data_IF_797037138919
#
_entry.id   IF_797037138919
#
_cell.length_a   1.000
_cell.length_b   1.000
_cell.length_c   1.000
_cell.angle_alpha   90.00
_cell.angle_beta   90.00
_cell.angle_gamma   90.00
#
_symmetry.space_group_name_H-M   'P 1'
#
loop_
_entity.id
_entity.type
_entity.pdbx_description
1 polymer ?
#
# COMPACT_ATOMS: atom_id res chain seq x y z
N UNK A 1 43.70 -54.38 -1.40
CA UNK A 1 43.96 -53.58 0.26
C UNK A 1 42.88 -53.74 1.30
N UNK A 2 42.25 -54.77 1.90
CA UNK A 2 41.25 -54.49 2.70
C UNK A 2 41.71 -54.09 4.19
N UNK A 3 40.70 -53.48 5.05
CA UNK A 3 40.64 -53.29 6.56
C UNK A 3 39.10 -52.53 6.54
N UNK A 4 38.34 -53.13 6.94
CA UNK A 4 37.55 -53.65 8.11
C UNK A 4 37.04 -52.21 9.18
N UNK A 5 35.63 -52.50 9.42
CA UNK A 5 34.94 -51.92 10.52
C UNK A 5 35.63 -52.01 11.70
N UNK A 6 34.98 -51.09 12.33
CA UNK A 6 34.75 -51.45 13.98
C UNK A 6 33.46 -50.94 14.78
N UNK A 7 32.20 -51.38 15.02
CA UNK A 7 31.45 -51.38 15.70
C UNK A 7 31.66 -50.89 16.85
N UNK A 8 31.81 -50.16 18.06
CA UNK A 8 31.23 -50.21 19.32
C UNK A 8 30.03 -49.41 19.83
N UNK A 9 29.56 -50.45 20.38
CA UNK A 9 28.05 -50.37 21.25
C UNK A 9 28.48 -50.64 22.45
N UNK A 10 27.60 -49.50 23.40
CA UNK A 10 27.90 -49.71 25.27
C UNK A 10 26.80 -49.19 25.52
N UNK A 11 25.49 -49.99 25.77
CA UNK A 11 25.01 -50.50 27.16
C UNK A 11 23.95 -48.78 28.49
N UNK A 12 22.70 -49.48 28.15
CA UNK A 12 22.23 -48.85 29.23
C UNK A 12 22.63 -49.11 30.76
N UNK A 13 22.44 -48.14 31.71
CA UNK A 13 22.17 -48.08 33.23
C UNK A 13 21.32 -48.13 33.47
N UNK A 14 20.26 -48.67 34.08
CA UNK A 14 18.92 -48.23 34.96
C UNK A 14 19.70 -48.36 36.59
N UNK A 15 18.82 -47.52 37.25
CA UNK A 15 19.21 -47.12 38.81
C UNK A 15 18.06 -46.90 39.12
N UNK A 16 17.07 -47.79 39.84
CA UNK A 16 15.67 -47.52 40.73
C UNK A 16 16.56 -47.52 41.88
N UNK A 17 15.66 -46.34 42.60
CA UNK A 17 15.19 -46.02 44.38
C UNK A 17 14.00 -44.71 44.48
N UNK A 18 13.14 -44.86 44.71
CA UNK A 18 12.82 -45.51 46.38
C UNK A 18 11.72 -44.48 46.42
N UNK A 19 10.33 -45.38 46.78
CA UNK A 19 9.13 -44.69 47.42
C UNK A 19 9.56 -43.48 48.61
N UNK A 20 8.17 -42.73 48.89
CA UNK A 20 7.63 -42.35 49.96
C UNK A 20 5.91 -42.32 49.85
N UNK A 21 5.47 -43.02 50.69
CA UNK A 21 3.98 -42.85 50.44
C UNK A 21 3.65 -41.22 51.21
N UNK A 22 2.87 -40.88 50.73
CA UNK A 22 2.11 -39.57 51.52
C UNK A 22 0.65 -39.63 51.57
N UNK A 23 -0.17 -40.23 52.85
CA UNK A 23 -1.44 -40.57 52.97
C UNK A 23 -2.46 -39.32 52.80
N UNK A 24 -3.68 -40.22 52.11
CA UNK A 24 -4.76 -39.62 51.41
C UNK A 24 -5.75 -39.25 53.04
N UNK A 25 -6.01 -38.07 52.51
CA UNK A 25 -6.78 -37.13 53.76
C UNK A 25 -8.21 -37.39 53.16
N UNK A 26 -9.36 -38.11 54.45
CA UNK A 26 -10.44 -38.03 54.03
C UNK A 26 -11.22 -36.80 53.69
N UNK A 27 -12.41 -36.85 52.41
CA UNK A 27 -12.83 -35.28 52.08
C UNK A 27 -13.47 -34.73 53.67
N UNK A 28 -14.08 -33.93 54.17
CA UNK A 28 -15.15 -33.25 54.83
C UNK A 28 -16.38 -32.94 54.37
N UNK A 29 -17.37 -33.26 55.01
CA UNK A 29 -18.87 -33.33 54.98
C UNK A 29 -19.27 -31.99 54.22
N UNK A 30 -20.13 -32.08 53.44
CA UNK A 30 -20.73 -30.11 53.15
C UNK A 30 -21.63 -29.72 53.87
N UNK A 31 -21.17 -28.60 54.29
CA UNK A 31 -22.23 -27.99 55.36
C UNK A 31 -23.16 -27.05 54.76
N UNK A 32 -24.72 -27.18 55.23
CA UNK A 32 -25.71 -27.07 54.29
C UNK A 32 -26.31 -25.50 53.68
N UNK A 33 -26.78 -25.26 53.08
CA UNK A 33 -26.77 -24.01 52.39
C UNK A 33 -27.76 -23.03 53.43
N UNK A 34 -27.37 -21.86 53.42
CA UNK A 34 -27.98 -20.54 54.19
C UNK A 34 -29.39 -20.23 53.19
N UNK A 35 -30.59 -19.79 53.69
CA UNK A 35 -31.45 -19.20 53.11
C UNK A 35 -30.78 -18.31 52.39
N UNK A 36 -31.52 -18.33 50.69
CA UNK A 36 -31.28 -16.72 50.01
C UNK A 36 -32.86 -15.68 50.53
N UNK A 37 -32.58 -14.91 50.62
CA UNK A 37 -33.84 -13.55 50.72
C UNK A 37 -34.28 -13.97 48.98
N UNK A 38 -35.84 -13.92 49.19
CA UNK A 38 -36.53 -13.36 48.04
C UNK A 38 -36.34 -12.66 46.59
N UNK A 39 -36.35 -13.23 45.56
CA UNK A 39 -35.85 -12.08 44.82
C UNK A 39 -37.18 -10.69 44.29
N UNK A 40 -36.84 -9.13 44.93
CA UNK A 40 -37.47 -8.16 44.69
C UNK A 40 -37.89 -8.14 43.34
N UNK A 41 -38.98 -7.83 42.86
CA UNK A 41 -39.82 -7.94 41.66
C UNK A 41 -39.10 -6.49 40.55
N UNK A 42 -38.69 -7.07 39.41
CA UNK A 42 -38.50 -6.12 38.77
C UNK A 42 -39.23 -4.73 38.63
N UNK A 43 -38.57 -3.72 38.52
CA UNK A 43 -39.40 -2.34 38.50
C UNK A 43 -38.95 -2.01 37.00
N UNK A 44 -40.14 -1.71 35.65
CA UNK A 44 -39.57 -1.81 34.56
C UNK A 44 -39.13 -0.73 34.12
N UNK A 45 -37.63 -0.78 34.02
CA UNK A 45 -36.87 -0.03 33.27
C UNK A 45 -37.35 0.44 31.94
N UNK A 46 -38.08 1.75 31.79
CA UNK A 46 -38.11 2.12 30.41
C UNK A 46 -37.11 2.03 29.36
N UNK A 47 -36.86 1.30 28.50
CA UNK A 47 -36.12 1.14 27.44
C UNK A 47 -35.42 2.69 26.90
N UNK A 48 -34.70 3.19 26.66
CA UNK A 48 -34.16 3.94 26.12
C UNK A 48 -34.60 4.13 24.83
N UNK A 49 -35.51 4.70 24.36
CA UNK A 49 -35.66 5.17 23.08
C UNK A 49 -34.39 5.01 22.12
N UNK A 50 -34.27 4.69 20.87
CA UNK A 50 -33.13 5.10 19.95
C UNK A 50 -33.05 6.19 19.32
N UNK A 51 -31.81 7.06 19.90
CA UNK A 51 -31.70 8.42 19.83
C UNK A 51 -31.60 8.14 17.86
N UNK A 52 -32.90 8.85 17.72
CA UNK A 52 -33.11 8.90 16.09
C UNK A 52 -31.96 9.62 15.79
N UNK A 53 -30.83 9.11 14.84
CA UNK A 53 -29.42 9.26 14.42
C UNK A 53 -29.85 10.78 14.13
N UNK A 54 -29.21 11.82 14.34
CA UNK A 54 -29.72 13.02 13.65
C UNK A 54 -29.16 13.25 12.47
N UNK A 55 -30.43 13.31 11.59
CA UNK A 55 -30.02 13.80 10.21
C UNK A 55 -29.20 15.02 10.44
N UNK A 56 -28.14 15.10 10.38
CA UNK A 56 -27.41 16.84 10.36
C UNK A 56 -28.00 17.41 9.46
N UNK A 57 -29.06 18.53 9.44
CA UNK A 57 -29.39 19.09 8.31
C UNK A 57 -28.28 19.77 7.84
N UNK A 58 -28.09 19.78 6.25
CA UNK A 58 -27.12 20.00 5.68
C UNK A 58 -26.80 21.98 6.39
N UNK A 59 -25.85 21.93 7.51
CA UNK A 59 -25.38 22.92 7.42
C UNK A 59 -24.35 23.66 6.35
N UNK A 60 -23.75 24.55 6.36
CA UNK A 60 -22.92 24.58 5.37
C UNK A 60 -21.39 24.25 5.72
N UNK A 61 -20.55 23.01 5.41
CA UNK A 61 -19.59 22.33 5.77
C UNK A 61 -18.12 23.53 5.77
N UNK A 62 -18.43 24.50 5.37
CA UNK A 62 -17.41 25.72 4.95
C UNK A 62 -16.79 25.81 6.56
N UNK A 63 -15.77 25.67 6.59
CA UNK A 63 -14.74 25.73 7.46
C UNK A 63 -14.54 24.95 8.49
N UNK A 64 -15.25 23.65 8.48
CA UNK A 64 -14.96 22.48 9.12
C UNK A 64 -13.73 21.45 8.79
N UNK A 65 -13.24 21.02 10.49
CA UNK A 65 -11.90 20.54 9.71
C UNK A 65 -11.85 19.17 10.12
N UNK A 66 -11.62 18.57 9.29
CA UNK A 66 -11.50 17.05 9.21
C UNK A 66 -10.67 16.38 8.83
N UNK A 67 -9.96 15.52 10.40
CA UNK A 67 -8.60 15.19 10.28
C UNK A 67 -8.72 13.87 9.89
N UNK A 68 -7.43 13.46 9.12
CA UNK A 68 -7.02 12.33 8.40
C UNK A 68 -5.89 11.68 9.16
N UNK A 69 -5.89 10.54 9.54
CA UNK A 69 -5.29 9.62 10.13
C UNK A 69 -3.75 9.11 9.07
N UNK A 70 -2.64 9.46 8.94
CA UNK A 70 -1.66 8.74 8.21
C UNK A 70 -1.03 7.55 8.85
N UNK A 71 -0.91 6.57 8.88
CA UNK A 71 -0.91 5.33 9.01
C UNK A 71 0.30 4.45 8.24
N UNK A 72 1.92 4.86 8.22
CA UNK A 72 2.94 4.23 7.43
C UNK A 72 4.32 4.43 8.38
N UNK A 73 5.28 4.09 7.84
CA UNK A 73 6.38 3.73 8.55
C UNK A 73 7.13 5.02 8.62
N UNK A 74 7.33 5.51 9.94
CA UNK A 74 7.68 6.83 10.17
C UNK A 74 9.30 6.96 10.43
N UNK A 75 9.77 5.66 10.76
CA UNK A 75 10.64 4.90 11.64
C UNK A 75 11.24 3.70 10.87
N UNK A 76 12.54 3.12 11.03
CA UNK A 76 12.68 2.32 10.50
C UNK A 76 13.01 2.00 8.72
N UNK A 77 13.63 0.91 8.17
CA UNK A 77 14.20 0.98 6.81
C UNK A 77 13.35 1.71 6.14
N UNK A 78 12.19 1.79 5.95
CA UNK A 78 10.95 2.15 4.65
C UNK A 78 10.56 4.17 5.15
N UNK A 79 11.50 4.48 6.49
CA UNK A 79 10.76 6.05 6.87
C UNK A 79 11.37 7.00 5.75
N UNK A 80 12.21 7.13 5.04
CA UNK A 80 11.98 7.91 4.39
C UNK A 80 11.07 8.41 2.88
N UNK A 81 10.81 6.97 2.54
CA UNK A 81 9.64 6.81 1.80
C UNK A 81 8.59 7.31 2.63
N UNK A 82 7.70 7.04 3.62
CA UNK A 82 6.80 7.15 4.58
C UNK A 82 6.59 8.70 5.18
N UNK A 83 7.78 9.29 5.32
CA UNK A 83 8.18 10.54 5.67
C UNK A 83 7.89 11.64 4.45
N UNK A 84 8.35 10.96 3.50
CA UNK A 84 7.67 11.96 1.68
C UNK A 84 6.47 11.66 1.78
N UNK A 85 5.97 11.01 2.14
CA UNK A 85 4.31 10.50 1.35
C UNK A 85 3.33 11.17 2.44
N UNK A 86 3.85 11.41 3.77
CA UNK A 86 3.17 12.54 5.05
C UNK A 86 3.60 13.77 4.80
N UNK A 87 4.58 14.30 3.82
CA UNK A 87 5.01 15.73 3.55
C UNK A 87 3.93 15.65 2.17
N UNK A 88 3.90 14.67 1.42
CA UNK A 88 2.68 14.95 0.26
C UNK A 88 1.21 14.93 0.49
N UNK A 89 1.21 14.13 1.86
CA UNK A 89 -0.09 14.31 1.90
C UNK A 89 -0.45 15.77 2.70
N UNK A 90 0.11 15.89 3.53
CA UNK A 90 0.12 17.31 3.92
C UNK A 90 0.02 18.69 3.13
N UNK A 91 0.78 18.55 2.42
CA UNK A 91 0.86 19.46 1.19
C UNK A 91 -0.35 19.76 0.48
N UNK A 92 -0.77 18.84 -0.21
CA UNK A 92 -2.16 18.59 -1.11
C UNK A 92 -2.64 18.96 -0.13
N UNK A 93 -3.56 18.64 0.87
CA UNK A 93 -4.24 18.78 1.92
C UNK A 93 -4.56 20.24 2.21
N UNK A 94 -3.30 20.79 2.54
CA UNK A 94 -3.05 22.50 2.88
C UNK A 94 -3.43 23.15 1.31
N UNK A 95 -2.81 22.93 0.65
CA UNK A 95 -3.50 23.49 -0.89
C UNK A 95 -4.46 23.14 -1.30
N UNK A 96 -5.34 22.38 -1.07
CA UNK A 96 -6.99 22.15 -1.75
C UNK A 96 -7.78 22.09 -0.35
N UNK A 97 -7.48 22.81 1.21
CA UNK A 97 -7.78 23.24 2.28
C UNK A 97 -9.23 24.44 1.88
N UNK A 98 -10.15 24.63 2.31
CA UNK A 98 -11.21 26.11 2.49
C UNK A 98 -12.09 26.25 1.16
N UNK A 99 -11.36 27.55 0.66
CA UNK A 99 -12.11 28.02 -0.72
C UNK A 99 -11.46 27.34 -1.87
N UNK A 100 -10.45 26.72 -1.56
CA UNK A 100 -9.86 25.73 -2.87
C UNK A 100 -10.75 24.24 -2.80
N UNK A 101 -11.76 23.88 -2.01
CA UNK A 101 -12.07 22.57 -1.62
C UNK A 101 -13.49 22.80 -1.94
N UNK A 102 -14.02 21.87 -2.58
CA UNK A 102 -15.47 22.04 -3.38
C UNK A 102 -16.41 22.09 -1.88
N UNK A 103 -16.39 21.28 -0.90
CA UNK A 103 -16.95 21.35 0.32
C UNK A 103 -16.85 22.69 1.54
N UNK A 104 -15.26 23.37 1.10
CA UNK A 104 -15.21 24.45 1.70
C UNK A 104 -14.78 24.06 3.35
N UNK A 105 -13.95 22.78 3.69
CA UNK A 105 -14.02 22.05 4.52
C UNK A 105 -12.17 22.38 4.32
N UNK A 106 -11.49 22.66 5.45
CA UNK A 106 -9.88 22.01 5.96
C UNK A 106 -10.00 20.42 6.51
N UNK A 107 -8.57 20.07 5.52
CA UNK A 107 -7.66 18.70 6.12
C UNK A 107 -6.88 19.28 7.14
N UNK A 108 -6.50 18.44 7.80
CA UNK A 108 -5.43 18.10 8.45
C UNK A 108 -5.04 16.74 8.69
N UNK A 109 -3.47 16.68 8.35
CA UNK A 109 -2.99 15.29 8.46
C UNK A 109 -2.13 15.26 9.37
N UNK A 110 -2.54 13.91 10.27
CA UNK A 110 -1.62 13.41 11.35
C UNK A 110 -0.68 12.19 11.29
N UNK A 111 0.51 12.16 11.15
CA UNK A 111 1.36 10.59 11.20
C UNK A 111 1.39 10.09 12.62
N UNK A 112 0.95 8.55 12.32
CA UNK A 112 1.03 7.39 13.48
C UNK A 112 2.45 6.27 12.40
N UNK A 113 3.13 6.35 13.33
CA UNK A 113 4.02 5.19 13.23
C UNK A 113 4.06 3.70 12.86
N UNK A 114 3.50 3.19 11.43
CA UNK A 114 3.67 1.45 11.96
C UNK A 114 4.50 0.67 11.66
N UNK A 115 5.95 1.64 11.77
CA UNK A 115 7.61 1.02 11.36
C UNK A 115 7.56 -0.01 10.39
N UNK A 116 6.65 -0.51 9.35
CA UNK A 116 6.18 -1.62 8.43
C UNK A 116 5.54 -2.54 8.90
N UNK A 117 5.00 -2.60 9.70
CA UNK A 117 4.42 -3.70 10.29
C UNK A 117 3.02 -3.46 10.67
N UNK A 118 2.69 -5.01 10.12
CA UNK A 118 0.85 -4.99 9.89
C UNK A 118 0.32 -5.15 11.44
N UNK A 119 1.03 -5.24 12.93
CA UNK A 119 1.04 -5.27 14.21
C UNK A 119 0.43 -3.79 14.23
N UNK A 120 1.95 -3.32 14.54
CA UNK A 120 2.07 -1.82 14.55
C UNK A 120 0.76 -1.22 13.90
N UNK A 121 0.56 -1.21 12.47
CA UNK A 121 -0.95 -0.55 11.83
C UNK A 121 -1.94 -0.22 12.56
N UNK A 122 -2.41 -2.04 13.52
CA UNK A 122 -3.49 -1.74 14.12
C UNK A 122 -3.65 -0.97 15.39
N UNK A 123 -2.57 -1.22 16.40
CA UNK A 123 -2.38 -0.56 17.08
C UNK A 123 -2.67 0.89 16.62
N UNK A 124 -1.57 1.48 15.64
CA UNK A 124 -1.81 3.16 15.23
C UNK A 124 -3.62 3.35 14.71
N UNK A 125 -3.89 2.30 13.97
CA UNK A 125 -5.22 2.56 14.01
C UNK A 125 -6.59 2.64 15.23
N UNK A 126 -6.16 1.26 15.91
CA UNK A 126 -6.76 2.12 17.36
C UNK A 126 -6.80 3.26 18.07
N UNK A 127 -5.40 3.64 18.33
CA UNK A 127 -4.97 5.03 18.40
C UNK A 127 -5.48 6.23 17.55
N UNK A 128 -5.93 6.08 16.51
CA UNK A 128 -6.40 6.95 15.74
C UNK A 128 -7.63 7.45 15.79
N UNK A 129 -8.89 5.81 15.67
CA UNK A 129 -9.77 5.87 16.36
C UNK A 129 -9.99 6.46 17.92
N UNK A 130 -9.75 6.08 18.67
CA UNK A 130 -9.83 6.46 19.41
C UNK A 130 -9.83 7.98 20.22
N UNK A 131 -8.79 8.56 19.35
CA UNK A 131 -8.69 10.04 19.47
C UNK A 131 -9.82 11.06 18.41
N UNK A 132 -10.72 10.24 17.81
CA UNK A 132 -11.80 10.45 16.71
C UNK A 132 -11.21 10.73 15.42
N UNK A 133 -10.32 10.09 14.95
CA UNK A 133 -10.39 10.03 13.65
C UNK A 133 -11.64 9.47 13.05
N UNK A 134 -11.82 9.85 11.92
CA UNK A 134 -12.60 8.66 11.28
C UNK A 134 -12.52 8.89 9.68
N UNK A 135 -11.46 9.09 9.32
CA UNK A 135 -10.52 9.38 7.94
C UNK A 135 -9.42 8.30 8.06
N UNK A 136 -8.59 7.05 7.66
CA UNK A 136 -7.45 6.85 7.53
C UNK A 136 -7.14 6.73 6.17
N UNK A 137 -5.82 6.69 6.35
CA UNK A 137 -5.08 6.61 4.96
C UNK A 137 -3.67 5.77 5.25
N UNK A 138 -3.38 4.99 4.61
CA UNK A 138 -1.93 3.88 4.16
C UNK A 138 -1.40 3.02 2.84
N UNK A 139 -0.65 3.28 2.62
CA UNK A 139 -0.05 2.83 1.18
C UNK A 139 1.08 2.00 1.81
N UNK A 140 2.20 1.96 2.47
CA UNK A 140 2.98 1.10 2.64
C UNK A 140 3.36 -0.44 3.23
N UNK A 141 3.13 -1.31 2.11
CA UNK A 141 2.66 -2.46 3.05
C UNK A 141 1.47 -3.05 2.32
N UNK A 142 1.24 -4.00 1.45
CA UNK A 142 -0.17 -5.07 1.18
C UNK A 142 -0.84 -5.70 2.58
N UNK A 143 0.05 -5.95 2.89
CA UNK A 143 -0.43 -6.80 4.77
C UNK A 143 -0.58 -6.11 5.39
N UNK A 144 -0.40 -4.65 6.02
CA UNK A 144 -0.77 -3.59 6.69
C UNK A 144 -1.91 -3.33 6.12
N UNK A 145 -2.27 -2.99 4.73
CA UNK A 145 -3.36 -2.37 4.32
C UNK A 145 -4.85 -3.72 4.51
N UNK A 146 -4.80 -4.65 4.11
CA UNK A 146 -4.83 -5.72 4.44
C UNK A 146 -5.59 -5.88 5.62
N UNK A 147 -4.75 -5.77 6.89
CA UNK A 147 -5.14 -6.41 8.37
C UNK A 147 -5.63 -4.44 8.51
N UNK A 148 -5.54 -3.81 8.03
CA UNK A 148 -6.54 -2.27 8.46
C UNK A 148 -7.72 -2.18 7.65
N UNK A 149 -7.61 -2.95 5.62
CA UNK A 149 -9.25 -3.05 5.79
C UNK A 149 -10.02 -4.12 6.79
N UNK A 150 -9.39 -5.36 7.14
CA UNK A 150 -10.33 -5.90 7.69
C UNK A 150 -10.78 -5.23 9.15
N UNK A 151 -10.02 -4.66 9.80
CA UNK A 151 -10.23 -3.65 11.54
C UNK A 151 -11.07 -2.70 10.93
N UNK A 152 -11.01 -2.05 9.79
CA UNK A 152 -11.81 -1.03 9.78
C UNK A 152 -13.53 -1.77 9.40
N UNK A 153 -13.29 -2.74 8.63
CA UNK A 153 -14.49 -3.26 8.22
C UNK A 153 -15.36 -3.32 9.55
N UNK A 154 -14.85 -4.31 10.41
CA UNK A 154 -15.07 -4.85 11.69
C UNK A 154 -15.56 -3.67 13.17
N UNK A 155 -14.71 -2.59 12.53
CA UNK A 155 -15.11 -1.82 13.49
C UNK A 155 -16.49 -1.21 13.16
N UNK A 156 -16.38 -0.91 11.85
CA UNK A 156 -17.71 -0.39 11.19
C UNK A 156 -19.11 -0.82 11.98
N UNK A 157 -19.20 -2.72 11.06
CA UNK A 157 -19.65 -2.86 11.79
C UNK A 157 -20.98 -3.32 13.12
N UNK A 158 -19.46 -2.51 14.17
CA UNK A 158 -19.87 -2.52 15.89
C UNK A 158 -20.19 -1.68 16.28
N UNK A 159 -19.57 -0.66 15.29
CA UNK A 159 -20.30 0.52 16.39
C UNK A 159 -20.42 1.81 14.90
N UNK A 160 -22.22 1.47 15.07
CA UNK A 160 -22.82 2.30 13.49
C UNK A 160 -22.69 4.00 14.53
N UNK A 161 -22.18 5.04 13.57
CA UNK A 161 -22.43 6.55 13.54
C UNK A 161 -21.37 6.51 14.18
N UNK A 162 -20.14 5.32 14.17
CA UNK A 162 -18.70 5.97 14.17
C UNK A 162 -18.00 5.19 13.41
N UNK A 163 -18.26 5.23 12.04
CA UNK A 163 -17.37 4.75 10.83
C UNK A 163 -16.85 5.52 10.74
N UNK A 164 -15.63 4.70 9.62
CA UNK A 164 -13.77 4.79 9.38
C UNK A 164 -13.59 4.55 8.13
N UNK A 165 -13.37 5.76 7.18
CA UNK A 165 -13.28 5.35 5.54
C UNK A 165 -11.82 5.07 5.55
N UNK A 166 -11.42 3.84 4.64
CA UNK A 166 -9.80 3.54 4.26
C UNK A 166 -9.69 4.32 2.86
N UNK A 167 -9.01 5.30 2.83
CA UNK A 167 -8.19 5.32 1.72
C UNK A 167 -6.76 4.79 1.41
N UNK A 168 -6.97 4.48 0.91
CA UNK A 168 -4.95 3.11 0.52
C UNK A 168 -4.83 4.07 -0.92
N UNK A 169 -3.53 4.48 -0.59
CA UNK A 169 -2.88 5.53 -1.44
C UNK A 169 -1.85 4.36 -2.16
N UNK A 170 -1.52 3.79 -2.01
CA UNK A 170 -0.05 3.06 -2.57
C UNK A 170 0.04 1.41 -2.69
N UNK A 171 -0.80 0.93 -1.51
CA UNK A 171 -0.76 -0.53 -1.41
C UNK A 171 -1.73 -1.61 -2.41
N UNK A 172 -1.07 -2.02 -3.04
CA UNK A 172 -1.38 -2.74 -4.13
C UNK A 172 -1.74 -4.22 -4.60
N UNK A 173 -1.87 -4.95 -3.05
CA UNK A 173 -2.01 -6.07 -3.65
C UNK A 173 -3.41 -6.68 -4.61
N UNK A 174 -3.88 -7.43 -5.69
CA UNK A 174 -5.25 -7.00 -5.53
C UNK A 174 -6.30 -7.78 -4.89
N UNK A 175 -6.32 -8.60 -4.22
CA UNK A 175 -6.99 -8.82 -3.33
C UNK A 175 -7.85 -7.99 -2.60
N UNK A 176 -7.11 -6.76 -2.58
CA UNK A 176 -8.16 -5.47 -1.48
C UNK A 176 -9.23 -4.99 -2.35
N UNK A 177 -9.42 -5.37 -4.03
CA UNK A 177 -10.38 -5.31 -4.88
C UNK A 177 -10.52 -6.01 -5.37
N UNK A 178 -10.93 -7.05 -4.85
CA UNK A 178 -11.22 -8.68 -5.35
C UNK A 178 -11.89 -9.06 -4.41
N UNK A 179 -11.61 -10.33 -4.10
CA UNK A 179 -11.89 -11.46 -2.70
C UNK A 179 -11.86 -10.69 -1.30
N UNK A 180 -10.84 -9.72 -1.38
CA UNK A 180 -10.93 -9.44 0.54
C UNK A 180 -11.50 -8.07 0.29
N UNK A 181 -11.98 -7.28 -0.98
CA UNK A 181 -13.19 -6.07 -1.42
C UNK A 181 -13.91 -6.06 0.25
N UNK A 182 -13.73 -4.45 0.37
CA UNK A 182 -14.71 -4.07 1.63
C UNK A 182 -15.18 -2.59 1.46
N UNK A 183 -16.38 -2.60 1.30
CA UNK A 183 -16.91 -1.45 0.98
C UNK A 183 -16.95 0.24 1.50
N UNK A 184 -15.67 -0.49 2.66
CA UNK A 184 -14.93 1.06 3.37
C UNK A 184 -13.22 1.54 2.90
N UNK A 185 -13.46 0.32 2.38
CA UNK A 185 -11.50 0.43 1.82
C UNK A 185 -11.85 0.97 0.12
N UNK A 186 -11.47 2.44 0.29
CA UNK A 186 -10.91 3.11 -1.61
C UNK A 186 -9.88 2.85 -1.91
N UNK A 187 -8.98 2.58 -3.03
CA UNK A 187 -7.94 2.45 -3.54
C UNK A 187 -7.77 3.12 -4.86
N UNK A 188 -6.45 4.23 -4.20
CA UNK A 188 -6.24 5.37 -4.85
C UNK A 188 -4.90 4.95 -6.11
N UNK A 189 -3.95 3.69 -5.75
CA UNK A 189 -3.17 3.42 -7.08
C UNK A 189 -3.80 2.41 -7.89
N UNK A 190 -2.97 2.01 -8.99
CA UNK A 190 -3.00 0.84 -9.76
C UNK A 190 -2.85 -0.24 -9.24
N UNK A 191 -3.88 -1.23 -9.10
CA UNK A 191 -3.22 -2.51 -8.49
C UNK A 191 -2.12 -3.32 -9.30
N UNK A 192 -1.52 -4.46 -8.34
CA UNK A 192 0.06 -5.35 -9.53
C UNK A 192 -0.96 -5.86 -10.61
N UNK A 193 -2.31 -6.17 -10.32
CA UNK A 193 -2.46 -6.79 -12.06
C UNK A 193 -2.80 -5.80 -13.50
N UNK A 194 -3.37 -4.64 -12.85
CA UNK A 194 -2.94 -3.37 -13.58
C UNK A 194 -1.72 -2.57 -14.63
N UNK A 195 -0.68 -2.91 -12.91
CA UNK A 195 0.52 -2.36 -13.50
C UNK A 195 1.36 -3.61 -14.20
N UNK A 196 1.07 -4.69 -14.26
CA UNK A 196 1.97 -5.91 -14.75
C UNK A 196 1.06 -5.80 -16.48
N UNK A 197 -0.32 -5.67 -16.03
CA UNK A 197 -1.16 -5.30 -17.56
C UNK A 197 -0.14 -4.40 -18.50
N UNK A 198 -0.21 -3.48 -17.99
CA UNK A 198 -0.12 -2.28 -18.76
C UNK A 198 1.28 -2.62 -19.38
N UNK A 199 2.42 -2.85 -18.16
CA UNK A 199 3.86 -3.04 -18.73
C UNK A 199 4.23 -4.06 -19.45
N UNK A 200 3.32 -5.24 -19.28
CA UNK A 200 3.27 -5.92 -20.33
C UNK A 200 2.62 -5.95 -21.72
N UNK A 201 1.91 -5.13 -21.81
CA UNK A 201 1.29 -4.45 -22.75
C UNK A 201 2.79 -3.50 -23.51
N UNK A 202 2.86 -2.50 -22.93
CA UNK A 202 4.42 -1.90 -23.29
C UNK A 202 5.68 -2.83 -24.03
N UNK A 203 5.90 -3.92 -23.08
CA UNK A 203 7.15 -4.97 -23.31
C UNK A 203 6.68 -5.45 -24.85
N UNK A 204 5.27 -5.71 -25.02
CA UNK A 204 5.38 -6.25 -26.65
C UNK A 204 5.95 -5.82 -27.80
N UNK A 205 6.12 -4.66 -27.53
CA UNK A 205 6.61 -3.98 -28.76
C UNK A 205 7.99 -3.34 -28.78
N UNK A 206 8.96 -4.15 -26.97
CA UNK A 206 10.19 -4.22 -26.92
C UNK A 206 10.82 -5.41 -27.75
N UNK A 207 11.78 -5.14 -29.08
CA UNK A 207 11.72 -6.63 -29.35
C UNK A 207 13.53 -7.23 -28.96
N UNK A 208 13.99 -6.34 -27.97
CA UNK A 208 15.53 -6.84 -27.30
C UNK A 208 14.91 -7.86 -26.08
N UNK A 209 13.71 -7.47 -25.70
CA UNK A 209 13.28 -8.11 -24.24
C UNK A 209 13.47 -9.94 -25.01
N UNK A 210 13.93 -10.61 -24.36
CA UNK A 210 14.01 -12.07 -24.32
C UNK A 210 14.31 -13.03 -23.62
N UNK A 211 15.36 -13.00 -22.18
CA UNK A 211 15.21 -13.22 -20.92
C UNK A 211 15.16 -12.52 -20.17
N UNK A 212 14.24 -12.77 -19.62
CA UNK A 212 13.78 -11.78 -18.09
C UNK A 212 13.85 -12.76 -16.98
N UNK A 213 14.61 -11.83 -15.61
CA UNK A 213 14.96 -12.16 -14.53
C UNK A 213 13.94 -11.37 -13.71
N UNK A 214 13.54 -11.89 -12.97
CA UNK A 214 12.68 -11.61 -11.97
C UNK A 214 13.20 -11.48 -10.73
N UNK A 215 13.35 -9.99 -9.95
CA UNK A 215 13.81 -10.45 -8.65
C UNK A 215 12.86 -9.74 -7.88
N UNK A 216 12.26 -10.24 -6.45
CA UNK A 216 11.34 -9.38 -5.70
C UNK A 216 11.49 -9.56 -4.26
N UNK A 217 10.53 -8.87 -3.46
CA UNK A 217 10.18 -8.60 -2.00
C UNK A 217 9.43 -9.86 -1.84
N UNK A 218 9.66 -11.03 -0.83
CA UNK A 218 8.92 -11.78 -0.43
C UNK A 218 7.63 -11.48 0.47
N UNK A 219 6.61 -11.00 -0.53
CA UNK A 219 5.71 -10.39 0.55
C UNK A 219 4.53 -10.52 -0.72
N UNK A 220 3.23 -10.51 -0.27
CA UNK A 220 2.21 -10.63 -1.57
C UNK A 220 2.19 -10.27 -2.91
N UNK A 221 2.50 -8.50 -2.46
CA UNK A 221 3.23 -7.79 -3.92
C UNK A 221 4.13 -7.71 -4.70
N UNK A 222 5.00 -8.48 -4.10
CA UNK A 222 6.13 -8.94 -4.72
C UNK A 222 6.00 -10.32 -5.53
N UNK A 223 5.17 -11.75 -4.49
CA UNK A 223 4.52 -12.49 -5.79
C UNK A 223 3.81 -12.62 -6.45
N UNK A 224 2.75 -11.40 -6.58
CA UNK A 224 1.74 -11.02 -7.22
C UNK A 224 2.48 -10.44 -8.60
N UNK A 225 3.39 -9.44 -8.39
CA UNK A 225 4.56 -9.35 -9.28
C UNK A 225 5.07 -10.38 -10.42
N UNK A 226 5.45 -11.28 -9.65
CA UNK A 226 6.03 -12.30 -10.27
C UNK A 226 4.82 -13.52 -11.27
N UNK A 227 4.05 -13.71 -10.21
CA UNK A 227 2.74 -13.96 -10.94
C UNK A 227 2.40 -13.60 -12.12
N UNK A 228 1.89 -12.01 -12.49
CA UNK A 228 1.21 -11.71 -13.53
C UNK A 228 1.74 -10.97 -14.16
N UNK A 229 3.07 -10.79 -14.04
CA UNK A 229 4.13 -10.72 -15.28
C UNK A 229 4.55 -12.28 -16.41
N UNK A 230 4.04 -13.25 -15.40
CA UNK A 230 4.07 -14.43 -15.65
C UNK A 230 3.05 -14.61 -16.86
N UNK A 231 1.80 -14.50 -16.07
CA UNK A 231 0.83 -14.57 -17.11
C UNK A 231 0.57 -13.71 -18.17
N UNK A 232 0.88 -12.34 -17.96
CA UNK A 232 0.74 -11.28 -18.95
C UNK A 232 1.69 -11.75 -20.36
N UNK A 233 2.75 -11.71 -19.68
CA UNK A 233 3.88 -12.10 -20.77
C UNK A 233 4.17 -13.02 -21.28
N UNK A 234 3.34 -14.39 -20.90
CA UNK A 234 3.04 -15.84 -21.90
C UNK A 234 2.13 -15.15 -22.67
N UNK A 235 0.82 -14.57 -22.91
CA UNK A 235 -0.31 -14.04 -23.10
C UNK A 235 0.26 -13.48 -24.77
N UNK A 236 0.79 -12.37 -24.16
CA UNK A 236 1.38 -11.04 -25.13
C UNK A 236 2.37 -11.20 -26.05
N UNK A 237 3.60 -11.72 -25.78
CA UNK A 237 5.35 -12.43 -26.24
C UNK A 237 5.47 -13.76 -25.50
N UNK A 238 5.16 -14.57 -26.08
CA UNK A 238 4.98 -16.21 -25.55
C UNK A 238 6.58 -16.50 -26.01
N UNK A 239 7.41 -16.08 -26.58
CA UNK A 239 8.83 -16.26 -26.86
C UNK A 239 9.67 -15.58 -25.77
N UNK A 240 9.23 -14.88 -25.07
CA UNK A 240 10.07 -14.33 -23.93
C UNK A 240 10.04 -15.22 -22.71
N UNK A 241 11.27 -15.48 -22.47
CA UNK A 241 11.65 -16.63 -21.44
C UNK A 241 11.83 -16.11 -19.90
N UNK A 242 11.48 -16.73 -18.97
CA UNK A 242 11.80 -16.57 -17.31
C UNK A 242 12.71 -17.42 -17.37
N UNK A 243 13.91 -16.92 -17.19
CA UNK A 243 15.42 -17.26 -17.19
C UNK A 243 15.95 -17.63 -15.72
N UNK A 244 14.61 -16.66 -14.48
CA UNK A 244 15.74 -17.00 -12.95
C UNK A 244 14.28 -16.20 -12.28
N UNK A 245 14.07 -16.26 -11.17
CA UNK A 245 12.88 -15.64 -9.97
C UNK A 245 13.63 -15.99 -8.58
N UNK A 246 13.67 -14.64 -8.24
CA UNK A 246 14.28 -14.95 -6.36
C UNK A 246 12.83 -13.82 -6.15
N UNK A 247 12.93 -14.24 -4.48
CA UNK A 247 11.81 -13.88 -3.91
C UNK A 247 13.32 -13.31 -2.45
N UNK A 248 13.28 -12.16 -2.19
CA UNK A 248 13.68 -11.72 -0.77
C UNK A 248 13.21 -11.48 0.06
N UNK A 249 14.06 -11.64 1.78
CA UNK A 249 13.09 -10.70 3.10
C UNK A 249 13.03 -9.33 2.77
N UNK A 250 11.80 -8.47 2.51
CA UNK A 250 11.62 -7.16 2.49
C UNK A 250 12.47 -6.66 3.84
N UNK A 251 12.78 -5.19 3.46
CA UNK A 251 13.79 -4.38 4.00
C UNK A 251 15.09 -5.32 5.17
N UNK A 252 15.11 -6.45 4.82
CA UNK A 252 16.15 -7.23 5.59
C UNK A 252 17.38 -7.38 5.25
N UNK A 253 17.67 -7.17 3.62
CA UNK A 253 18.99 -7.47 2.54
C UNK A 253 19.84 -6.12 2.80
N UNK A 254 20.43 -6.65 3.28
CA UNK A 254 21.69 -5.41 3.45
C UNK A 254 22.80 -5.51 2.12
N UNK A 255 23.03 -6.74 1.59
CA UNK A 255 23.82 -6.90 0.50
C UNK A 255 23.25 -7.65 -0.83
N UNK A 256 22.80 -6.99 -1.81
CA UNK A 256 22.36 -7.88 -3.25
C UNK A 256 22.99 -8.72 -4.13
N UNK A 257 24.80 -7.81 -3.69
CA UNK A 257 25.74 -8.61 -4.83
C UNK A 257 25.51 -10.77 -4.94
N UNK A 258 25.02 -11.05 -4.10
CA UNK A 258 24.70 -12.73 -4.34
C UNK A 258 23.71 -12.36 -5.65
N UNK A 259 22.38 -12.21 -5.33
CA UNK A 259 21.47 -11.93 -6.10
C UNK A 259 21.68 -11.27 -7.89
N UNK A 260 22.66 -10.46 -7.95
CA UNK A 260 23.81 -9.71 -9.06
C UNK A 260 23.69 -10.87 -10.14
N UNK A 261 24.81 -11.26 -8.83
CA UNK A 261 25.63 -12.65 -9.68
C UNK A 261 24.57 -14.20 -10.05
N UNK A 262 23.52 -14.29 -9.68
CA UNK A 262 22.09 -15.37 -10.05
C UNK A 262 21.93 -14.64 -11.05
N UNK A 263 21.92 -13.14 -11.72
CA UNK A 263 21.19 -12.40 -12.90
C UNK A 263 22.21 -12.84 -14.13
N UNK A 264 23.42 -12.29 -13.41
CA UNK A 264 24.25 -12.52 -14.72
C UNK A 264 24.25 -13.87 -14.87
N UNK A 265 24.44 -14.87 -13.96
CA UNK A 265 24.71 -16.19 -14.28
C UNK A 265 23.76 -16.69 -14.94
N UNK A 266 22.11 -16.21 -14.97
CA UNK A 266 21.42 -16.66 -15.68
C UNK A 266 21.25 -16.45 -17.42
N UNK A 267 22.17 -15.65 -17.37
CA UNK A 267 22.16 -15.05 -18.92
C UNK A 267 20.91 -14.12 -19.20
N UNK A 268 20.40 -13.60 -18.79
CA UNK A 268 19.58 -12.27 -18.54
C UNK A 268 19.62 -11.54 -19.51
N UNK A 269 18.63 -11.16 -20.42
CA UNK A 269 19.03 -9.76 -21.17
C UNK A 269 17.74 -8.80 -20.50
N UNK A 270 17.36 -8.76 -19.51
CA UNK A 270 16.10 -7.84 -18.99
C UNK A 270 15.80 -8.22 -17.17
N UNK A 271 16.00 -7.19 -16.53
CA UNK A 271 15.50 -7.35 -15.36
C UNK A 271 13.77 -6.90 -15.35
N UNK A 272 12.61 -7.60 -14.73
CA UNK A 272 11.61 -6.77 -13.92
C UNK A 272 11.50 -6.81 -12.26
N UNK A 273 11.36 -5.95 -11.76
CA UNK A 273 11.01 -5.60 -9.89
C UNK A 273 10.19 -5.00 -9.76
N UNK A 274 9.47 -5.69 -8.32
CA UNK A 274 8.55 -4.60 -7.82
C UNK A 274 9.27 -4.43 -6.24
N UNK A 275 10.61 -4.58 -6.58
CA UNK A 275 10.99 -3.77 -5.56
C UNK A 275 10.97 -2.26 -5.43
N UNK A 276 11.01 -1.82 -3.66
CA UNK A 276 10.60 -0.67 -3.55
C UNK A 276 11.77 -0.51 -2.03
N UNK A 277 11.65 0.80 -2.02
CA UNK A 277 12.36 1.75 -1.10
C UNK A 277 13.84 1.58 -0.97
N UNK A 278 14.52 1.00 0.23
CA UNK A 278 15.54 0.62 0.71
C UNK A 278 16.23 -0.60 -0.36
N UNK A 279 15.67 -1.36 -0.58
CA UNK A 279 15.48 -2.65 -1.20
C UNK A 279 15.81 -2.41 -2.69
N UNK A 280 15.04 -1.70 -3.34
CA UNK A 280 15.54 -0.87 -4.48
C UNK A 280 16.27 -0.50 -4.80
N UNK A 281 16.97 0.72 -3.82
CA UNK A 281 17.84 1.42 -3.82
C UNK A 281 19.25 0.35 -3.75
N UNK A 282 19.22 -0.51 -2.73
CA UNK A 282 20.54 -1.42 -2.71
C UNK A 282 20.50 -2.40 -3.51
N UNK A 283 19.35 -2.65 -4.28
CA UNK A 283 19.90 -3.84 -5.52
C UNK A 283 20.42 -2.56 -6.54
N UNK A 284 20.39 -1.42 -6.68
CA UNK A 284 20.61 -0.75 -8.10
C UNK A 284 22.04 -0.43 -7.57
N UNK A 285 22.32 -0.16 -6.41
CA UNK A 285 24.02 -0.12 -5.97
C UNK A 285 24.28 -1.39 -6.14
N UNK A 286 23.86 -2.34 -5.82
CA UNK A 286 24.89 -4.01 -6.32
C UNK A 286 24.63 -3.99 -7.45
N UNK A 287 23.80 -3.59 -8.56
CA UNK A 287 24.26 -4.05 -10.23
C UNK A 287 24.99 -2.45 -11.03
N UNK A 288 25.34 -1.08 -10.28
CA UNK A 288 26.53 -0.74 -9.86
C UNK A 288 27.62 -0.67 -10.20
N UNK A 289 27.48 -1.09 -8.54
CA UNK A 289 28.97 -1.94 -8.30
C UNK A 289 29.37 -3.26 -9.34
N UNK A 290 28.29 -3.88 -9.41
CA UNK A 290 28.93 -4.84 -10.55
C UNK A 290 29.45 -4.81 -11.86
N UNK A 291 29.00 -3.74 -12.36
CA UNK A 291 28.92 -2.89 -13.39
C UNK A 291 27.71 -3.89 -14.62
N UNK A 292 27.05 -4.48 -14.13
CA UNK A 292 25.98 -5.33 -14.95
C UNK A 292 24.55 -4.29 -15.10
N UNK A 293 24.56 -4.12 -16.86
CA UNK A 293 23.91 -2.76 -17.52
C UNK A 293 22.85 -3.45 -17.98
N UNK A 294 21.86 -3.75 -17.06
CA UNK A 294 20.64 -4.69 -18.41
C UNK A 294 19.36 -3.60 -18.07
N UNK A 295 18.31 -3.25 -19.27
CA UNK A 295 16.98 -2.74 -19.18
C UNK A 295 16.85 -3.40 -17.75
N UNK A 296 16.11 -2.47 -16.87
CA UNK A 296 15.08 -2.81 -16.02
C UNK A 296 13.64 -2.08 -15.99
N UNK A 297 12.57 -2.85 -15.76
CA UNK A 297 11.31 -2.72 -16.14
C UNK A 297 10.76 -2.74 -14.27
N UNK A 298 10.20 -1.65 -14.08
CA UNK A 298 10.10 -1.74 -12.98
C UNK A 298 8.71 -0.48 -12.36
N UNK A 299 8.08 -0.28 -10.80
CA UNK A 299 7.10 0.45 -10.72
C UNK A 299 7.54 1.84 -9.76
N UNK A 300 9.00 1.55 -9.14
CA UNK A 300 8.97 2.55 -7.79
C UNK A 300 10.56 3.23 -7.99
N UNK A 301 11.17 3.12 -9.13
CA UNK A 301 12.57 3.29 -9.67
C UNK A 301 12.09 5.31 -9.08
N UNK A 302 10.83 5.59 -8.79
CA UNK A 302 10.95 7.18 -8.42
C UNK A 302 10.88 7.21 -7.29
N UNK A 303 11.04 6.27 -6.30
CA UNK A 303 10.50 6.53 -4.46
C UNK A 303 12.40 7.25 -4.43
N UNK A 304 12.23 7.69 -2.99
CA UNK A 304 13.12 8.65 -2.18
C UNK A 304 14.78 7.23 -2.23
N UNK A 305 15.43 8.16 -3.06
CA UNK A 305 16.75 7.48 -2.76
C UNK A 305 17.29 6.65 -3.42
N UNK A 306 16.31 6.02 -4.73
CA UNK A 306 16.14 5.41 -5.56
C UNK A 306 16.68 5.86 -6.93
N UNK A 307 16.22 7.10 -7.36
CA UNK A 307 16.69 8.62 -8.17
C UNK A 307 18.29 8.24 -8.36
N UNK A 308 18.65 8.96 -7.18
CA UNK A 308 20.33 8.64 -6.55
C UNK A 308 21.17 7.36 -6.72
N UNK A 309 20.78 6.61 -6.75
CA UNK A 309 21.34 5.16 -6.64
C UNK A 309 21.42 5.11 -7.99
N UNK A 310 20.38 5.48 -9.34
CA UNK A 310 20.66 4.91 -10.67
C UNK A 310 21.54 6.49 -10.94
N UNK A 311 21.21 7.53 -10.69
CA UNK A 311 22.04 8.50 -10.93
C UNK A 311 24.27 8.22 -10.98
N UNK A 312 24.10 7.58 -9.75
CA UNK A 312 25.53 7.49 -9.53
C UNK A 312 26.16 5.96 -10.43
N UNK A 313 25.37 5.31 -11.06
CA UNK A 313 25.81 3.95 -12.02
C UNK A 313 26.10 4.88 -13.53
N UNK A 314 25.58 5.92 -13.65
CA UNK A 314 25.35 7.02 -14.94
C UNK A 314 24.29 6.37 -16.03
N UNK A 315 24.07 6.35 -17.16
CA UNK A 315 23.58 6.54 -18.26
C UNK A 315 22.47 4.92 -17.95
N UNK A 316 21.61 4.12 -17.73
CA UNK A 316 21.22 3.17 -17.35
C UNK A 316 19.64 3.29 -18.19
N UNK A 317 19.48 1.97 -18.48
CA UNK A 317 17.63 1.73 -19.31
C UNK A 317 16.89 1.22 -18.43
N UNK A 318 16.38 2.07 -17.52
CA UNK A 318 15.22 2.12 -16.27
C UNK A 318 13.83 2.72 -17.16
N UNK A 319 13.00 1.30 -16.98
CA UNK A 319 11.97 2.11 -17.48
C UNK A 319 10.94 1.93 -16.26
N UNK A 320 9.82 3.15 -16.02
CA UNK A 320 9.06 2.67 -14.67
C UNK A 320 7.55 3.06 -15.19
N UNK A 321 6.57 2.16 -15.02
CA UNK A 321 5.32 1.96 -14.90
C UNK A 321 4.64 2.93 -14.34
N UNK A 322 3.72 3.73 -14.08
CA UNK A 322 3.46 4.92 -12.96
C UNK A 322 2.21 5.32 -13.29
N UNK A 323 1.44 6.06 -12.36
CA UNK A 323 0.64 7.27 -13.00
C UNK A 323 0.72 8.78 -12.91
N UNK A 324 1.81 8.72 -12.60
CA UNK A 324 2.03 10.39 -12.47
C UNK A 324 4.18 10.55 -12.72
N UNK A 325 4.04 11.74 -13.37
CA UNK A 325 5.80 11.90 -13.69
C UNK A 325 6.33 13.30 -13.36
N UNK A 326 7.66 13.43 -12.77
CA UNK A 326 7.89 14.65 -12.52
C UNK A 326 8.05 16.17 -13.41
N UNK A 327 7.62 15.75 -14.79
CA UNK A 327 7.48 16.77 -15.92
C UNK A 327 6.27 17.07 -16.63
N UNK A 328 5.76 17.24 -15.17
CA UNK A 328 4.31 17.98 -15.76
C UNK A 328 4.20 19.33 -15.86
N UNK A 329 3.44 19.65 -16.33
CA UNK A 329 3.52 21.53 -17.05
C UNK A 329 2.16 21.99 -16.25
N UNK A 330 2.15 23.42 -16.32
CA UNK A 330 0.69 24.06 -15.55
C UNK A 330 1.09 24.05 -14.22
N UNK A 331 -0.30 24.23 -13.84
CA UNK A 331 -0.16 24.49 -12.41
C UNK A 331 0.17 23.07 -11.29
N UNK A 332 0.17 22.38 -12.01
CA UNK A 332 0.48 20.61 -11.45
C UNK A 332 2.45 21.13 -11.89
N UNK A 333 2.76 21.27 -12.53
CA UNK A 333 4.01 21.55 -12.46
C UNK A 333 4.63 22.82 -11.65
N UNK A 334 3.86 23.29 -11.77
CA UNK A 334 4.14 24.37 -10.42
C UNK A 334 3.88 24.15 -8.81
N UNK A 335 2.85 23.10 -8.89
CA UNK A 335 2.81 22.33 -7.90
C UNK A 335 3.91 21.89 -7.15
N UNK A 336 4.16 20.73 -8.00
CA UNK A 336 5.51 19.77 -7.95
C UNK A 336 6.75 20.33 -7.47
N UNK A 337 7.12 21.81 -8.09
CA UNK A 337 7.96 22.86 -7.71
C UNK A 337 8.10 23.39 -6.97
N UNK A 338 7.58 23.41 -5.59
CA UNK A 338 6.80 24.25 -5.12
C UNK A 338 6.99 23.03 -3.97
N UNK A 339 6.68 22.05 -3.99
CA UNK A 339 6.80 20.89 -3.19
C UNK A 339 8.21 20.81 -2.89
N UNK A 340 8.63 20.68 -4.06
CA UNK A 340 10.41 20.89 -3.98
C UNK A 340 10.94 21.76 -3.39
N UNK A 341 11.08 23.04 -3.33
CA UNK A 341 11.02 23.77 -2.79
C UNK A 341 10.62 23.82 -1.31
N UNK A 342 9.59 23.29 -0.79
CA UNK A 342 9.15 23.86 0.82
C UNK A 342 10.08 22.77 1.58
N UNK A 343 9.99 21.41 0.77
CA UNK A 343 10.45 20.17 1.67
C UNK A 343 12.25 19.83 1.24
N UNK A 344 12.75 19.99 0.01
CA UNK A 344 13.88 20.07 -0.53
C UNK A 344 13.87 18.50 -0.77
N UNK A 345 12.65 18.06 -1.55
CA UNK A 345 12.04 16.44 -1.47
C UNK A 345 11.22 16.82 -3.04
N UNK A 346 11.19 15.16 -3.03
CA UNK A 346 10.20 15.03 -4.82
C UNK A 346 9.00 15.00 -4.69
N UNK A 347 8.12 15.47 -4.90
CA UNK A 347 6.60 15.25 -5.16
C UNK A 347 6.37 13.73 -5.98
N UNK A 348 6.33 12.49 -5.67
CA UNK A 348 5.99 11.54 -6.88
C UNK A 348 4.81 10.82 -6.10
N UNK A 349 4.41 10.85 -5.32
CA UNK A 349 3.12 9.95 -4.96
C UNK A 349 1.76 11.11 -5.35
N UNK A 350 1.20 10.67 -6.38
CA UNK A 350 0.63 11.92 -7.22
C UNK A 350 -1.15 10.96 -6.60
N UNK A 351 -1.17 10.02 -5.79
CA UNK A 351 -1.65 9.45 -4.92
C UNK A 351 -2.67 10.32 -3.93
N UNK A 352 -2.09 11.26 -3.55
CA UNK A 352 -2.57 11.94 -2.52
C UNK A 352 -2.95 13.18 -2.96
N UNK A 353 -3.05 13.71 -4.28
CA UNK A 353 -3.28 14.48 -5.34
C UNK A 353 -5.41 14.01 -5.35
N UNK A 354 -5.15 13.11 -5.90
CA UNK A 354 -6.38 12.46 -6.26
C UNK A 354 -7.02 11.55 -5.01
N UNK A 355 -6.63 11.56 -4.26
CA UNK A 355 -7.42 10.97 -2.66
C UNK A 355 -7.82 12.61 -2.29
N UNK A 356 -6.91 13.56 -2.33
CA UNK A 356 -7.26 14.72 -1.17
C UNK A 356 -8.55 15.40 -2.38
N UNK A 357 -8.60 15.17 -4.01
CA UNK A 357 -9.75 15.79 -4.93
C UNK A 357 -11.48 14.80 -4.81
N UNK A 358 -10.65 13.39 -4.86
CA UNK A 358 -12.15 12.63 -4.44
C UNK A 358 -12.69 13.16 -3.35
N UNK A 359 -12.23 13.11 -1.98
CA UNK A 359 -12.75 13.43 -0.79
C UNK A 359 -13.35 14.78 -0.78
N UNK A 360 -12.89 15.60 -1.20
CA UNK A 360 -13.02 17.20 -1.59
C UNK A 360 -14.50 16.95 -2.08
N UNK A 361 -14.84 16.76 -3.49
CA UNK A 361 -16.00 16.49 -4.28
C UNK A 361 -16.70 15.48 -3.36
N UNK A 362 -16.37 14.15 -2.71
CA UNK A 362 -17.80 13.59 -2.23
C UNK A 362 -18.29 14.12 -0.82
N UNK A 363 -17.41 14.95 -0.36
CA UNK A 363 -17.94 15.29 1.19
C UNK A 363 -19.19 16.56 0.10
N UNK A 364 -18.31 17.77 -0.72
CA UNK A 364 -19.60 18.29 -1.30
C UNK A 364 -20.52 17.71 -1.69
N UNK A 365 -20.35 16.75 -3.08
CA UNK A 365 -21.90 15.85 -2.93
C UNK A 365 -22.86 15.25 -2.11
N UNK A 366 -22.19 14.87 -0.86
CA UNK A 366 -22.74 14.71 -0.06
C UNK A 366 -23.52 15.23 1.15
N UNK A 367 -22.56 16.86 0.63
CA UNK A 367 -23.39 18.04 1.78
C UNK A 367 -23.02 17.33 2.90
N UNK A 368 -21.95 16.86 3.61
CA UNK A 368 -21.68 15.91 4.69
C UNK A 368 -20.37 15.59 4.38
N UNK A 369 -19.34 15.63 6.45
CA UNK A 369 -18.32 15.02 6.51
C UNK A 369 -18.53 13.58 7.38
N UNK A 370 -19.91 13.74 7.18
CA UNK A 370 -19.89 11.53 7.96
C UNK A 370 -19.79 10.76 6.95
N UNK A 371 -18.95 10.09 7.96
CA UNK A 371 -17.87 8.68 6.62
C UNK A 371 -19.24 7.97 5.84
N UNK A 372 -20.04 7.47 6.48
CA UNK A 372 -21.06 7.12 5.76
C UNK A 372 -22.04 7.55 4.75
N UNK A 373 -22.21 9.06 4.23
CA UNK A 373 -22.43 9.73 3.49
C UNK A 373 -21.50 10.08 2.59
N UNK A 374 -20.14 10.17 2.68
CA UNK A 374 -18.76 10.06 2.25
C UNK A 374 -18.79 9.13 1.48
N UNK A 375 -18.39 7.85 1.91
CA UNK A 375 -18.18 6.62 1.32
C UNK A 375 -19.47 6.24 0.18
N UNK A 376 -20.70 6.78 0.45
CA UNK A 376 -21.41 6.31 -0.56
C UNK A 376 -21.37 7.42 -1.98
N UNK A 377 -20.97 8.45 -1.77
CA UNK A 377 -20.61 9.40 -2.90
C UNK A 377 -19.40 9.37 -3.11
N UNK A 378 -18.36 8.74 -2.82
CA UNK A 378 -16.97 8.11 -3.81
C UNK A 378 -17.06 7.18 -4.48
N UNK A 379 -18.14 5.89 -3.99
CA UNK A 379 -18.35 4.75 -5.24
C UNK A 379 -19.14 5.65 -6.39
N UNK A 380 -18.54 5.79 -7.89
CA UNK A 380 -18.53 5.83 -9.02
C UNK A 380 -18.51 7.43 -9.36
N UNK A 381 -17.64 8.15 -7.91
CA UNK A 381 -17.30 9.10 -8.12
C UNK A 381 -16.11 9.76 -9.57
N UNK A 382 -16.38 10.46 -10.32
CA UNK A 382 -15.09 11.01 -11.49
C UNK A 382 -15.13 12.08 -10.70
N UNK A 383 -13.31 12.74 -11.17
CA UNK A 383 -12.73 14.04 -10.85
C UNK A 383 -12.00 14.32 -12.06
N UNK A 384 -11.72 15.49 -12.44
CA UNK A 384 -10.50 15.96 -12.76
C UNK A 384 -9.31 15.94 -12.34
N UNK A 385 -8.13 15.35 -13.00
CA UNK A 385 -6.64 15.06 -11.97
C UNK A 385 -6.21 15.54 -13.52
N UNK A 386 -4.48 15.38 -13.09
CA UNK A 386 -3.01 15.72 -13.63
C UNK A 386 -3.03 14.47 -14.87
N UNK A 387 -3.73 13.24 -14.95
CA UNK A 387 -3.53 13.00 -16.34
C UNK A 387 -4.88 12.28 -16.96
N UNK A 388 -5.74 13.43 -16.76
CA UNK A 388 -7.67 13.50 -17.25
C UNK A 388 -8.29 12.83 -16.18
N UNK A 389 -9.62 12.40 -16.53
CA UNK A 389 -10.50 11.75 -15.78
C UNK A 389 -10.14 11.26 -14.45
N UNK A 390 -10.35 10.86 -13.78
CA UNK A 390 -10.12 9.67 -12.86
C UNK A 390 -11.65 9.31 -12.60
N UNK A 391 -11.70 7.61 -11.91
CA UNK A 391 -13.12 7.46 -11.72
C UNK A 391 -13.04 6.49 -10.98
N UNK A 392 -13.51 6.91 -9.45
CA UNK A 392 -13.82 5.58 -8.42
C UNK A 392 -15.03 4.59 -9.04
N UNK A 393 -14.20 3.32 -9.09
CA UNK A 393 -15.51 2.47 -9.85
C UNK A 393 -16.53 1.92 -8.44
N UNK A 394 -17.43 1.99 -9.07
CA UNK A 394 -18.44 1.40 -7.59
C UNK A 394 -18.36 0.10 -7.41
N UNK A 395 -17.75 -0.69 -8.63
CA UNK A 395 -17.91 -2.32 -7.94
C UNK A 395 -17.25 -3.03 -6.97
N UNK A 396 -15.81 -1.75 -6.86
CA UNK A 396 -14.67 -2.44 -5.78
C UNK A 396 -13.87 -1.42 -5.61
N UNK A 397 -14.11 -0.14 -5.47
CA UNK A 397 -13.53 0.84 -5.09
C UNK A 397 -12.47 1.15 -5.60
N UNK A 398 -11.66 0.58 -6.51
CA UNK A 398 -10.56 1.01 -7.13
C UNK A 398 -10.70 1.88 -8.40
N UNK A 399 -9.74 3.30 -8.31
CA UNK A 399 -9.48 4.00 -8.87
C UNK A 399 -9.12 3.96 -10.43
N UNK A 400 -10.23 4.17 -11.54
CA UNK A 400 -9.32 3.65 -12.69
C UNK A 400 -8.64 5.48 -13.02
N UNK A 401 -8.14 5.00 -14.03
CA UNK A 401 -6.69 6.46 -14.08
C UNK A 401 -5.47 5.39 -15.61
N UNK A 402 -4.86 6.99 -15.86
CA UNK A 402 -4.37 6.33 -16.73
C UNK A 402 -3.11 6.30 -16.18
N UNK A 403 -2.54 5.33 -16.87
CA UNK A 403 -0.94 4.82 -16.63
C UNK A 403 0.15 5.47 -17.70
N UNK A 404 1.20 5.75 -17.41
CA UNK A 404 2.12 5.85 -18.02
C UNK A 404 3.47 4.99 -17.88
N UNK A 405 4.15 5.06 -18.96
CA UNK A 405 6.00 4.50 -18.81
C UNK A 405 6.55 5.52 -19.12
N UNK A 406 7.80 5.37 -18.14
CA UNK A 406 8.55 6.78 -18.06
C UNK A 406 9.91 5.90 -18.52
N UNK A 407 11.17 6.75 -19.13
CA UNK A 407 12.21 6.56 -19.25
C UNK A 407 13.04 7.20 -18.37
N UNK A 408 14.29 6.46 -17.69
CA UNK A 408 15.12 7.52 -17.16
C UNK A 408 16.62 7.75 -17.81
N UNK A 409 16.54 9.28 -18.00
CA UNK A 409 17.24 9.92 -18.82
C UNK A 409 18.00 11.85 -17.90
N UNK A 410 18.91 11.62 -19.23
CA UNK A 410 19.59 13.01 -18.65
C UNK A 410 18.01 14.07 -18.91
N UNK A 411 18.48 15.17 -17.55
CA UNK A 411 17.41 16.31 -18.16
C UNK A 411 17.76 16.84 -19.10
N UNK A 412 16.77 17.08 -20.17
CA UNK A 412 17.08 18.32 -20.87
C UNK A 412 16.03 19.68 -21.23
N UNK A 413 16.21 20.52 -22.09
CA UNK A 413 15.33 21.62 -22.15
C UNK A 413 13.92 21.53 -22.01
N UNK A 414 13.56 20.70 -22.38
CA UNK A 414 12.00 19.71 -22.67
C UNK A 414 11.33 19.05 -21.26
N UNK A 415 12.21 18.27 -21.06
CA UNK A 415 12.08 17.62 -19.68
C UNK A 415 13.31 17.90 -18.29
N UNK A 416 12.73 18.92 -17.85
CA UNK A 416 13.91 19.54 -17.17
C UNK A 416 13.23 18.93 -15.45
N UNK A 417 12.49 18.12 -15.09
CA UNK A 417 12.23 18.00 -13.59
C UNK A 417 13.56 17.12 -12.68
N UNK A 418 14.39 17.62 -12.65
CA UNK A 418 15.36 17.01 -12.08
C UNK A 418 15.13 16.60 -10.39
N UNK A 419 15.26 15.28 -10.78
CA UNK A 419 14.45 13.95 -9.44
C UNK A 419 16.05 14.10 -8.57
N UNK A 420 15.86 14.46 -7.22
CA UNK A 420 16.49 14.64 -6.45
C UNK A 420 18.48 14.98 -6.08
N UNK A 421 17.70 16.30 -7.36
CA UNK A 421 18.84 17.27 -8.10
C UNK A 421 19.91 16.23 -9.16
N UNK A 422 20.09 14.95 -9.09
CA UNK A 422 21.09 14.52 -10.13
C UNK A 422 21.35 14.75 -11.32
N UNK A 423 20.56 15.53 -11.54
CA UNK A 423 20.60 16.09 -13.38
C UNK A 423 19.88 14.54 -13.79
N UNK A 424 19.25 13.94 -13.86
CA UNK A 424 18.07 13.11 -14.22
C UNK A 424 17.09 12.93 -14.22
N UNK A 425 15.86 12.44 -15.18
CA UNK A 425 14.88 12.56 -14.69
C UNK A 425 14.06 11.45 -15.48
N UNK A 426 12.37 10.74 -15.01
CA UNK A 426 11.61 10.04 -15.90
C UNK A 426 10.67 10.46 -16.76
N UNK A 427 11.06 10.56 -18.31
CA UNK A 427 10.54 11.32 -18.81
C UNK A 427 9.10 10.10 -19.61
N UNK A 428 7.99 10.60 -20.02
CA UNK A 428 6.68 9.76 -20.22
C UNK A 428 6.81 9.62 -21.87
N UNK A 429 6.97 7.91 -21.95
CA UNK A 429 7.13 7.72 -23.19
C UNK A 429 6.52 7.28 -23.68
N UNK A 430 4.92 6.76 -22.84
CA UNK A 430 3.83 6.54 -23.31
C UNK A 430 2.90 6.62 -22.27
N UNK A 431 1.36 6.86 -22.80
CA UNK A 431 0.28 7.38 -21.79
C UNK A 431 -0.01 6.17 -22.55
N UNK A 432 -0.72 5.71 -21.42
CA UNK A 432 -1.83 4.11 -21.83
C UNK A 432 -3.34 4.91 -21.04
N UNK A 433 -4.43 4.57 -22.15
CA UNK A 433 -5.19 4.60 -21.59
C UNK A 433 -5.80 4.18 -20.35
N UNK A 434 -6.60 4.46 -19.31
CA UNK A 434 -7.45 3.60 -18.08
C UNK A 434 -7.67 2.68 -18.86
N UNK A 435 -8.74 2.33 -20.09
CA UNK A 435 -8.73 1.32 -20.49
C UNK A 435 -7.74 0.35 -19.99
N UNK A 436 -6.65 0.51 -20.57
CA UNK A 436 -5.64 -0.90 -20.82
C UNK A 436 -5.20 -1.68 -19.55
N UNK A 437 -5.60 -0.59 -18.52
CA UNK A 437 -5.02 -1.00 -16.86
C UNK A 437 -6.89 -1.23 -16.12
N UNK A 438 -7.50 -1.40 -16.79
CA UNK A 438 -9.15 -1.58 -16.28
C UNK A 438 -9.47 -2.92 -16.03
N UNK A 439 -8.54 -3.84 -15.11
CA UNK A 439 -8.72 -5.39 -15.11
C UNK A 439 -10.13 -5.36 -14.48
N UNK A 440 -10.53 -6.95 -14.76
CA UNK A 440 -11.68 -7.01 -14.31
C UNK A 440 -11.99 -7.68 -12.59
N UNK A 441 -12.64 -7.69 -11.88
CA UNK A 441 -13.00 -7.49 -10.39
C UNK A 441 -14.06 -8.89 -10.30
N UNK A 442 -13.55 -9.52 -8.96
CA UNK A 442 -14.45 -10.50 -8.29
C UNK A 442 -15.05 -10.04 -7.36
N UNK A 443 -14.77 -8.50 -6.81
CA UNK A 443 -15.50 -8.61 -5.62
C UNK A 443 -17.05 -8.61 -5.67
N UNK A 444 -17.67 -8.94 -4.25
CA UNK A 444 -18.47 -8.88 -3.38
C UNK A 444 -19.00 -8.16 -2.30
N UNK A 445 -18.38 -7.06 -3.05
CA UNK A 445 -18.70 -6.21 -1.78
C UNK A 445 -20.23 -6.13 -0.90
N UNK A 446 -20.35 -5.99 0.47
CA UNK A 446 -21.49 -6.03 1.13
C UNK A 446 -21.34 -5.11 1.18
N UNK A 447 -22.68 -4.18 0.44
CA UNK A 447 -22.84 -2.54 0.64
C UNK A 447 -23.55 -1.96 2.30
N UNK A 448 -23.53 -1.37 2.48
CA UNK A 448 -23.93 -1.26 3.91
C UNK A 448 -25.78 -1.09 3.96
N UNK A 449 -26.97 -1.17 4.26
CA UNK A 449 -28.63 -0.80 4.18
C UNK A 449 -28.68 0.68 4.19
N UNK A 450 -27.60 1.27 4.44
CA UNK A 450 -27.59 2.87 4.43
C UNK A 450 -26.94 3.56 3.23
N UNK A 451 -26.75 2.50 2.09
CA UNK A 451 -26.34 2.70 0.65
C UNK A 451 -26.84 3.25 -0.35
#
# INVERSE_FOLDING_TARGET
MKFQMKHLAIAAVFACAGGAFAQQAAPAKPAAPAAQPAPAKPSAAVAPKPAAAAVMAGGALKGETVKIAFIDPLSGPFANVGQNQLKSWQFVTERLSGAKNPAGVKFEVVGFDNKGSPQESLNSLKAAIDQGFRYVTQGNGSGAALAISDAVAKHNERNPGKEVVFLNYAAVDPALTNEKCDYWHFRLDADTTMKMEALTTFMKDQPKVSKVYLLNQNYSHGQQVAKYFKEGIARKRPDVKVVGEDLHPIGQVKDFAPYVAKIKQSGADTIVTGNWGADLTLFVKALNDAGLKLPMYTYYAGVTGTPTALAAGGDSEVYMITYGHPNLTGELGAMVADFKKKFNDDYYTFATLNGTLLLGEAMAKAKSTNPVAVAKALGGLSVKSFAGDVTMRGSDHQLQQSMFVTKWQKVDKKYSGNVENTGYTFVPIKQMDPYVASTPTSCQMKRTSAG
#
